data_IF_471026757984
#
_entry.id   IF_471026757984
#
_cell.length_a   1.000
_cell.length_b   1.000
_cell.length_c   1.000
_cell.angle_alpha   90.00
_cell.angle_beta   90.00
_cell.angle_gamma   90.00
#
_symmetry.space_group_name_H-M   'P 1'
#
loop_
_entity.id
_entity.type
_entity.pdbx_description
1 polymer ?
#
# COMPACT_ATOMS: atom_id res chain seq x y z
N UNK A 1 8.92 36.05 41.32
CA UNK A 1 9.04 35.34 39.44
C UNK A 1 8.84 33.83 39.95
N UNK A 2 8.48 32.82 40.67
CA UNK A 2 8.16 31.32 40.68
C UNK A 2 6.65 31.91 40.39
N UNK A 3 5.74 32.68 40.57
CA UNK A 3 3.99 32.53 40.00
C UNK A 3 4.04 32.05 38.88
N UNK A 4 5.13 33.18 37.94
CA UNK A 4 4.37 33.50 36.16
C UNK A 4 5.82 32.62 35.66
N UNK A 5 6.45 30.83 36.03
CA UNK A 5 6.77 29.97 35.53
C UNK A 5 6.04 29.08 35.64
N UNK A 6 5.22 29.00 36.49
CA UNK A 6 3.96 27.76 36.79
C UNK A 6 3.08 28.11 35.26
N UNK A 7 2.29 29.35 35.59
CA UNK A 7 1.63 29.62 34.71
C UNK A 7 1.92 29.28 33.18
N UNK A 8 3.55 29.56 33.12
CA UNK A 8 3.99 29.56 31.27
C UNK A 8 4.36 28.12 31.14
N UNK A 9 4.19 27.17 32.39
CA UNK A 9 4.67 25.64 31.84
C UNK A 9 2.67 24.86 31.77
N UNK A 10 2.64 25.49 32.30
CA UNK A 10 1.16 25.18 32.03
C UNK A 10 0.00 25.54 30.60
N UNK A 11 0.39 27.01 30.38
CA UNK A 11 0.20 27.29 28.84
C UNK A 11 0.63 26.27 28.12
N UNK A 12 2.22 25.79 28.47
CA UNK A 12 2.92 25.57 27.49
C UNK A 12 2.45 23.62 27.08
N UNK A 13 2.16 23.10 28.50
CA UNK A 13 1.55 22.11 28.26
C UNK A 13 -0.29 22.05 27.98
N UNK A 14 -0.52 22.96 27.31
CA UNK A 14 -2.15 22.87 27.35
C UNK A 14 -1.86 23.16 25.67
N UNK A 15 -0.63 23.43 24.87
CA UNK A 15 -0.71 24.15 23.96
C UNK A 15 -0.14 22.47 23.38
N UNK A 16 1.00 22.00 23.77
CA UNK A 16 1.37 20.77 23.41
C UNK A 16 0.61 19.48 23.00
N UNK A 17 -0.36 19.52 24.15
CA UNK A 17 -1.58 18.74 24.42
C UNK A 17 -2.68 19.10 23.34
N UNK A 18 -3.19 20.49 22.62
CA UNK A 18 -3.81 20.41 21.56
C UNK A 18 -3.07 20.33 20.67
N UNK A 19 -1.54 20.27 20.19
CA UNK A 19 -0.96 19.62 19.08
C UNK A 19 -1.10 18.28 18.87
N UNK A 20 -1.17 17.63 20.15
CA UNK A 20 -1.13 16.22 20.48
C UNK A 20 -2.53 15.73 19.31
N UNK A 21 -3.51 16.04 20.55
CA UNK A 21 -4.75 15.98 19.79
C UNK A 21 -5.02 16.43 18.14
N UNK A 22 -4.62 17.34 18.00
CA UNK A 22 -4.52 17.72 16.35
C UNK A 22 -4.18 16.94 15.57
N UNK A 23 -3.22 15.43 16.02
CA UNK A 23 -2.16 15.26 15.33
C UNK A 23 -2.96 13.49 14.99
N UNK A 24 -4.11 13.52 15.35
CA UNK A 24 -4.92 12.28 14.92
C UNK A 24 -6.00 12.58 14.48
N UNK A 25 -7.59 12.68 13.36
CA UNK A 25 -8.26 12.83 12.70
C UNK A 25 -9.25 12.49 13.83
N UNK A 26 -9.99 12.99 14.14
CA UNK A 26 -11.30 12.96 14.61
C UNK A 26 -12.13 11.89 13.72
N UNK A 27 -12.82 11.35 14.86
CA UNK A 27 -14.19 10.34 14.60
C UNK A 27 -14.38 10.65 13.23
N UNK A 28 -15.09 11.80 13.43
CA UNK A 28 -15.59 12.65 12.49
C UNK A 28 -15.07 12.74 10.77
N UNK A 29 -13.68 13.26 11.16
CA UNK A 29 -12.71 13.28 10.16
C UNK A 29 -12.45 11.90 9.15
N UNK A 30 -12.05 10.63 9.69
CA UNK A 30 -11.78 9.54 9.14
C UNK A 30 -13.30 9.45 8.69
N UNK A 31 -14.21 9.08 8.95
CA UNK A 31 -15.40 8.95 8.56
C UNK A 31 -15.58 9.78 7.42
N UNK A 32 -15.49 11.11 7.21
CA UNK A 32 -15.66 11.98 5.71
C UNK A 32 -14.54 11.59 4.72
N UNK A 33 -13.26 10.98 5.48
CA UNK A 33 -12.64 10.50 3.95
C UNK A 33 -12.67 9.18 3.70
N UNK A 34 -13.37 8.22 4.59
CA UNK A 34 -13.89 6.56 3.93
C UNK A 34 -15.08 7.48 2.94
N UNK A 35 -16.22 8.08 3.85
CA UNK A 35 -17.39 8.13 2.47
C UNK A 35 -16.88 8.95 1.42
N UNK A 36 -16.11 9.53 0.77
CA UNK A 36 -15.06 10.14 -0.29
C UNK A 36 -14.84 8.97 -0.86
N UNK A 37 -14.47 8.21 -0.56
CA UNK A 37 -14.24 6.83 -1.51
C UNK A 37 -14.83 5.83 -1.90
N UNK A 38 -15.75 5.83 -1.22
CA UNK A 38 -17.10 5.02 -1.51
C UNK A 38 -17.26 4.86 -2.83
N UNK A 39 -17.24 3.82 -3.65
CA UNK A 39 -17.57 3.15 -5.31
C UNK A 39 -18.03 1.92 -5.03
N UNK A 40 -18.54 1.44 -5.90
CA UNK A 40 -18.78 0.48 -6.21
C UNK A 40 -17.53 -0.61 -6.84
N UNK A 41 -17.57 -1.56 -5.51
CA UNK A 41 -16.49 -2.82 -5.72
C UNK A 41 -16.44 -3.66 -6.47
N UNK A 42 -15.96 -4.70 -7.43
CA UNK A 42 -16.52 -6.02 -8.01
C UNK A 42 -15.73 -7.32 -7.22
N UNK A 43 -16.30 -7.85 -6.22
CA UNK A 43 -15.77 -8.91 -5.77
C UNK A 43 -16.67 -10.39 -6.20
N UNK A 44 -15.52 -11.18 -6.62
CA UNK A 44 -16.10 -12.31 -7.25
C UNK A 44 -16.22 -13.51 -6.03
N UNK A 45 -17.66 -14.05 -6.28
CA UNK A 45 -18.25 -15.59 -5.33
C UNK A 45 -18.04 -16.35 -6.39
N UNK A 46 -18.31 -17.49 -5.54
CA UNK A 46 -18.14 -18.60 -5.73
C UNK A 46 -19.27 -19.22 -5.16
N UNK A 47 -20.85 -19.12 -5.86
CA UNK A 47 -21.68 -19.89 -5.34
C UNK A 47 -22.54 -20.88 -6.39
N UNK A 48 -23.55 -21.56 -5.67
CA UNK A 48 -24.25 -22.81 -6.46
C UNK A 48 -25.20 -21.87 -7.10
N UNK A 49 -25.83 -22.54 -8.19
CA UNK A 49 -27.16 -21.70 -8.69
C UNK A 49 -28.44 -21.94 -7.75
N UNK A 50 -28.55 -22.80 -6.73
CA UNK A 50 -29.53 -22.44 -5.81
C UNK A 50 -28.67 -21.28 -4.40
N UNK A 51 -28.01 -21.30 -4.03
CA UNK A 51 -27.20 -20.29 -3.34
C UNK A 51 -27.47 -19.02 -3.99
N UNK A 52 -27.82 -18.70 -4.98
CA UNK A 52 -28.01 -17.43 -5.82
C UNK A 52 -29.59 -17.18 -5.89
N UNK A 53 -29.88 -18.16 -6.24
CA UNK A 53 -31.57 -17.70 -5.97
C UNK A 53 -31.77 -17.69 -3.99
N UNK A 54 -31.36 -18.28 -3.23
CA UNK A 54 -31.76 -18.16 -2.24
C UNK A 54 -31.12 -16.45 -1.59
N UNK A 55 -30.17 -16.24 -1.93
CA UNK A 55 -29.97 -15.03 -1.71
C UNK A 55 -30.75 -13.61 -2.59
N UNK A 56 -30.74 -13.88 -3.75
CA UNK A 56 -32.00 -13.24 -4.41
C UNK A 56 -33.26 -12.93 -4.02
N UNK A 57 -33.71 -14.06 -3.25
CA UNK A 57 -35.20 -14.02 -2.39
C UNK A 57 -34.89 -13.29 -1.63
N UNK A 58 -34.09 -13.65 -0.71
CA UNK A 58 -34.03 -12.95 0.55
C UNK A 58 -33.35 -11.17 0.69
N UNK A 59 -33.07 -10.99 -0.40
CA UNK A 59 -32.72 -9.19 -0.68
C UNK A 59 -34.12 -8.95 -1.01
N UNK A 60 -34.88 -9.76 -1.88
CA UNK A 60 -36.02 -9.45 -3.10
C UNK A 60 -37.59 -9.10 -1.95
N UNK A 61 -37.17 -10.31 -1.23
CA UNK A 61 -38.25 -10.24 -0.08
C UNK A 61 -38.40 -8.81 0.82
N UNK A 62 -37.30 -8.04 0.84
CA UNK A 62 -36.96 -6.97 1.78
C UNK A 62 -37.06 -5.15 0.30
N UNK A 63 -37.12 -6.08 -0.65
CA UNK A 63 -36.90 -4.39 -1.82
C UNK A 63 -35.49 -4.11 -2.04
N UNK A 64 -34.43 -5.11 -1.84
CA UNK A 64 -33.40 -4.61 -1.68
C UNK A 64 -32.58 -5.60 -2.87
N UNK A 65 -31.07 -5.16 -3.28
CA UNK A 65 -30.57 -5.93 -4.16
C UNK A 65 -29.88 -6.73 -3.22
N UNK A 66 -28.99 -7.70 -3.83
CA UNK A 66 -27.94 -8.95 -2.97
C UNK A 66 -26.69 -7.59 -2.94
N UNK A 67 -26.41 -6.79 -3.81
CA UNK A 67 -25.35 -5.95 -3.59
C UNK A 67 -25.72 -5.04 -2.49
N UNK A 68 -26.40 -4.60 -2.20
CA UNK A 68 -27.19 -3.89 -0.87
C UNK A 68 -26.75 -4.64 0.66
N UNK A 69 -27.50 -6.00 0.47
CA UNK A 69 -27.54 -6.64 1.47
C UNK A 69 -25.83 -7.28 1.57
N UNK A 70 -25.31 -7.45 0.84
CA UNK A 70 -23.53 -7.43 1.27
C UNK A 70 -23.18 -6.76 1.49
N UNK A 71 -23.22 -5.17 1.06
CA UNK A 71 -22.43 -3.92 1.51
C UNK A 71 -22.85 -3.81 2.93
N UNK A 72 -24.23 -3.92 3.19
CA UNK A 72 -24.76 -3.93 4.89
C UNK A 72 -23.76 -4.95 6.07
N UNK A 73 -24.17 -6.47 5.03
CA UNK A 73 -23.17 -7.30 5.75
C UNK A 73 -21.69 -7.08 5.98
N UNK A 74 -21.24 -6.98 4.91
CA UNK A 74 -19.70 -6.27 5.15
C UNK A 74 -19.40 -5.20 6.27
N UNK A 75 -20.08 -4.28 6.63
CA UNK A 75 -20.61 -2.75 6.86
C UNK A 75 -20.68 -3.13 8.37
N UNK A 76 -21.34 -4.21 8.51
CA UNK A 76 -21.30 -4.99 10.59
C UNK A 76 -19.94 -6.10 10.33
N UNK A 77 -19.44 -6.50 9.89
CA UNK A 77 -18.33 -7.43 9.79
C UNK A 77 -17.52 -6.83 9.79
N UNK A 78 -17.48 -5.58 9.54
CA UNK A 78 -15.58 -4.33 9.26
C UNK A 78 -16.01 -3.36 10.20
N UNK A 79 -17.11 -3.04 10.88
CA UNK A 79 -17.32 -1.67 11.59
C UNK A 79 -17.16 -0.79 10.54
N UNK A 80 -17.65 -0.96 9.51
CA UNK A 80 -17.53 -0.01 8.06
C UNK A 80 -18.73 1.05 7.93
N UNK A 81 -18.64 1.62 6.82
CA UNK A 81 -19.58 2.57 6.57
C UNK A 81 -21.20 2.33 6.44
N UNK A 82 -21.35 1.49 6.13
CA UNK A 82 -22.68 0.57 6.10
C UNK A 82 -23.30 -0.11 7.22
N UNK A 83 -22.49 0.13 8.31
CA UNK A 83 -23.29 -0.69 9.71
C UNK A 83 -24.40 0.03 10.21
N UNK A 84 -25.63 -1.23 10.36
CA UNK A 84 -26.81 -1.03 11.29
C UNK A 84 -26.84 -0.98 12.43
N UNK A 85 -26.08 -1.56 13.40
CA UNK A 85 -25.84 -1.02 14.52
C UNK A 85 -24.39 -2.14 15.44
N UNK A 86 -24.71 -1.81 16.93
CA UNK A 86 -23.69 -2.56 17.40
C UNK A 86 -23.52 -3.92 17.79
N UNK A 87 -25.33 -4.48 17.81
CA UNK A 87 -25.48 -5.14 18.26
C UNK A 87 -24.94 -6.43 16.87
N UNK A 88 -25.78 -5.70 15.57
CA UNK A 88 -25.25 -6.71 14.18
C UNK A 88 -23.88 -7.07 13.95
N UNK A 89 -22.75 -6.06 14.46
CA UNK A 89 -21.30 -5.65 14.63
C UNK A 89 -20.87 -6.89 15.79
N UNK A 90 -21.69 -6.95 16.53
CA UNK A 90 -20.84 -7.95 17.78
C UNK A 90 -21.62 -9.25 17.19
N UNK A 91 -22.60 -9.70 16.56
CA UNK A 91 -23.27 -10.70 16.10
C UNK A 91 -22.04 -11.41 14.86
N UNK A 92 -22.01 -10.21 14.07
CA UNK A 92 -21.01 -10.27 12.89
C UNK A 92 -19.68 -11.15 13.52
N UNK A 93 -19.42 -10.46 14.11
CA UNK A 93 -17.62 -10.67 14.77
C UNK A 93 -17.78 -11.94 15.32
N UNK A 94 -18.87 -12.62 16.08
CA UNK A 94 -19.39 -13.67 16.78
C UNK A 94 -19.30 -14.95 16.06
N UNK A 95 -19.83 -14.43 14.82
CA UNK A 95 -19.95 -15.17 13.40
C UNK A 95 -18.82 -15.12 12.93
N UNK A 96 -18.11 -14.55 12.64
CA UNK A 96 -16.16 -14.55 12.28
C UNK A 96 -15.33 -15.45 13.09
N UNK A 97 -15.23 -15.00 13.99
CA UNK A 97 -14.79 -15.74 15.64
C UNK A 97 -14.84 -17.37 16.08
N UNK A 98 -16.28 -17.72 15.53
CA UNK A 98 -16.97 -18.96 14.90
C UNK A 98 -16.56 -20.09 14.07
N UNK A 99 -16.34 -19.27 12.89
CA UNK A 99 -16.28 -20.25 11.80
C UNK A 99 -14.26 -21.01 11.52
N UNK A 100 -14.52 -21.87 11.14
CA UNK A 100 -12.69 -22.60 11.24
C UNK A 100 -11.75 -21.47 10.84
N UNK A 101 -12.02 -20.47 10.15
CA UNK A 101 -11.03 -19.19 9.48
C UNK A 101 -10.88 -18.77 10.85
N UNK A 102 -11.55 -18.06 11.39
CA UNK A 102 -11.59 -17.21 12.92
C UNK A 102 -10.85 -18.32 14.09
N UNK A 103 -11.81 -19.38 14.38
CA UNK A 103 -11.02 -20.27 15.29
C UNK A 103 -9.94 -20.33 15.35
N UNK A 104 -9.68 -21.30 14.03
CA UNK A 104 -8.04 -21.69 13.76
C UNK A 104 -7.44 -21.54 12.39
N UNK A 105 -6.79 -19.85 12.91
CA UNK A 105 -6.16 -19.26 11.74
C UNK A 105 -4.77 -19.39 11.01
N UNK A 106 -4.62 -19.55 9.96
CA UNK A 106 -3.40 -19.72 9.99
C UNK A 106 -2.19 -18.73 10.34
N UNK A 107 -0.98 -19.01 10.89
CA UNK A 107 -0.40 -18.04 11.64
C UNK A 107 0.74 -17.94 10.33
N UNK A 108 0.29 -17.08 9.65
CA UNK A 108 0.95 -17.04 8.31
C UNK A 108 2.18 -15.55 8.46
N UNK A 109 2.96 -15.51 7.74
CA UNK A 109 3.60 -13.81 7.98
C UNK A 109 2.64 -13.18 7.62
N UNK A 110 2.24 -12.86 6.53
CA UNK A 110 0.93 -12.05 6.49
C UNK A 110 0.05 -11.77 7.52
N UNK A 111 -0.43 -12.94 7.93
CA UNK A 111 -1.46 -12.88 9.24
C UNK A 111 -0.76 -11.93 10.31
N UNK A 112 0.49 -12.10 10.81
CA UNK A 112 1.11 -11.51 11.71
C UNK A 112 1.62 -10.11 11.30
N UNK A 113 2.08 -9.80 10.02
CA UNK A 113 2.25 -8.53 9.44
C UNK A 113 1.20 -7.68 9.85
N UNK A 114 0.03 -8.00 9.55
CA UNK A 114 -1.54 -7.41 9.70
C UNK A 114 -1.55 -7.41 11.09
N UNK A 115 -1.43 -8.50 11.83
CA UNK A 115 -1.89 -8.54 13.63
C UNK A 115 -0.85 -6.95 14.12
N UNK A 116 0.29 -7.26 14.22
CA UNK A 116 1.04 -6.22 14.91
C UNK A 116 1.22 -5.08 14.39
N UNK A 117 0.97 -4.65 12.60
CA UNK A 117 1.26 -3.45 11.96
C UNK A 117 2.48 -3.14 11.42
N UNK A 118 3.07 -4.22 10.67
CA UNK A 118 4.26 -4.49 10.13
C UNK A 118 4.12 -4.41 8.50
N UNK A 119 2.98 -4.56 7.45
CA UNK A 119 2.72 -4.95 6.82
C UNK A 119 2.74 -3.94 5.97
N UNK A 120 2.86 -1.95 6.04
CA UNK A 120 2.82 -1.65 5.14
C UNK A 120 4.75 -1.34 4.86
N UNK A 121 5.38 -1.06 6.10
CA UNK A 121 6.68 -1.47 6.32
C UNK A 121 7.40 -2.50 5.48
N UNK A 122 6.97 -3.08 5.53
CA UNK A 122 7.68 -4.61 4.77
C UNK A 122 7.29 -4.32 3.40
N UNK A 123 5.65 -3.69 3.22
CA UNK A 123 5.67 -3.78 1.27
C UNK A 123 6.47 -2.42 0.72
N UNK A 124 6.54 -1.38 1.33
CA UNK A 124 7.59 -0.32 1.29
C UNK A 124 9.10 -0.83 1.05
N UNK A 125 9.71 -1.40 2.36
CA UNK A 125 11.17 -2.27 1.82
C UNK A 125 11.12 -3.37 0.36
N UNK A 126 9.80 -3.50 0.51
CA UNK A 126 9.93 -5.13 -1.15
C UNK A 126 9.96 -3.82 -2.33
N UNK A 127 9.21 -3.00 -2.04
CA UNK A 127 8.85 -1.77 -3.19
C UNK A 127 10.36 -1.21 -3.55
N UNK A 128 10.98 -0.80 -2.30
CA UNK A 128 12.40 0.13 -2.57
C UNK A 128 13.45 -1.10 -3.05
N UNK A 129 13.53 -2.26 -2.81
CA UNK A 129 14.57 -3.08 -2.98
C UNK A 129 14.47 -3.50 -5.00
N UNK A 130 13.04 -3.62 -5.18
CA UNK A 130 12.30 -3.65 -6.50
C UNK A 130 13.12 -2.53 -7.77
N UNK A 131 12.88 -1.02 -7.03
CA UNK A 131 13.20 -0.09 -7.72
C UNK A 131 14.58 0.02 -7.49
N UNK A 132 15.57 -0.52 -6.50
CA UNK A 132 16.95 -0.07 -6.41
C UNK A 132 17.68 -1.05 -7.65
N UNK A 133 17.34 -2.39 -7.47
CA UNK A 133 17.62 -3.49 -8.50
C UNK A 133 17.26 -2.88 -10.11
N UNK A 134 16.11 -2.34 -9.95
CA UNK A 134 16.04 -2.02 -11.69
C UNK A 134 16.88 -0.70 -11.77
N UNK A 135 17.05 0.30 -11.36
CA UNK A 135 18.25 1.39 -10.90
C UNK A 135 19.58 1.05 -11.30
N UNK A 136 19.91 0.09 -10.45
CA UNK A 136 21.51 -0.42 -10.37
C UNK A 136 21.58 -0.89 -11.84
N UNK A 137 20.35 -2.05 -12.37
CA UNK A 137 20.96 -2.64 -13.77
C UNK A 137 20.58 -2.00 -14.94
N UNK A 138 19.95 -0.57 -14.99
CA UNK A 138 19.87 0.43 -15.89
C UNK A 138 21.12 1.12 -15.62
N UNK A 139 21.86 1.75 -14.68
CA UNK A 139 23.29 2.26 -14.54
C UNK A 139 24.34 1.29 -14.93
N UNK A 140 24.10 -0.46 -14.77
CA UNK A 140 25.04 -1.33 -15.20
C UNK A 140 25.07 -0.97 -17.03
N UNK A 141 23.48 -1.03 -17.46
CA UNK A 141 23.27 -1.23 -18.68
C UNK A 141 24.33 0.00 -19.66
N UNK A 142 24.26 1.14 -18.90
CA UNK A 142 24.60 2.63 -19.21
C UNK A 142 26.20 2.55 -19.08
N UNK A 143 26.51 2.10 -18.68
CA UNK A 143 27.96 1.85 -17.98
C UNK A 143 28.63 1.21 -19.10
N UNK A 144 28.08 -0.24 -19.15
CA UNK A 144 28.60 -0.82 -20.16
C UNK A 144 28.44 -0.34 -21.91
N UNK A 145 27.36 0.17 -22.22
CA UNK A 145 27.40 0.73 -23.42
C UNK A 145 27.62 1.95 -24.03
N UNK A 146 27.53 2.72 -22.94
CA UNK A 146 27.56 4.52 -22.63
C UNK A 146 26.54 5.08 -23.55
N UNK A 147 25.58 4.52 -23.44
CA UNK A 147 24.37 4.97 -23.90
C UNK A 147 23.34 5.12 -22.60
N UNK A 148 22.90 6.53 -22.62
CA UNK A 148 21.59 7.00 -21.43
C UNK A 148 20.59 7.26 -22.19
N UNK A 149 19.24 6.41 -21.69
CA UNK A 149 18.14 6.26 -22.31
C UNK A 149 17.20 7.35 -21.21
N UNK A 150 16.99 8.26 -21.93
CA UNK A 150 15.50 9.07 -21.07
C UNK A 150 14.02 8.48 -21.29
N UNK A 151 13.12 8.96 -20.27
CA UNK A 151 11.77 8.20 -20.22
C UNK A 151 10.59 7.71 -21.60
N UNK A 152 11.69 9.04 -22.97
CA UNK A 152 10.75 8.93 -23.90
C UNK A 152 11.54 8.54 -24.64
N UNK A 153 12.57 7.59 -24.52
CA UNK A 153 13.10 6.39 -25.76
C UNK A 153 14.09 7.19 -26.44
N UNK A 154 14.52 8.36 -25.83
CA UNK A 154 16.06 9.23 -26.65
C UNK A 154 16.85 8.68 -26.03
N UNK A 155 18.09 8.80 -26.69
CA UNK A 155 19.69 8.57 -26.56
C UNK A 155 20.17 9.51 -26.23
N UNK A 156 21.11 8.59 -25.47
CA UNK A 156 22.19 10.14 -24.87
C UNK A 156 23.65 9.66 -24.44
N UNK A 157 24.46 10.44 -24.71
CA UNK A 157 25.99 10.23 -24.29
C UNK A 157 26.40 10.57 -22.63
N UNK A 158 27.66 10.44 -22.17
CA UNK A 158 28.10 11.44 -21.10
C UNK A 158 28.43 13.14 -21.52
N UNK A 159 28.54 13.07 -22.97
CA UNK A 159 29.02 14.25 -23.97
C UNK A 159 27.29 14.91 -24.27
N UNK A 160 27.23 14.70 -24.07
CA UNK A 160 25.38 14.99 -24.53
C UNK A 160 24.71 15.91 -23.07
N UNK A 161 24.97 15.49 -22.08
CA UNK A 161 24.51 16.05 -21.16
C UNK A 161 25.64 17.45 -20.59
N UNK A 162 24.55 18.22 -20.56
CA UNK A 162 25.21 20.35 -20.41
C UNK A 162 24.18 20.43 -19.51
N UNK A 163 25.32 21.27 -18.42
CA UNK A 163 24.32 22.23 -17.58
C UNK A 163 23.69 23.58 -18.27
N UNK A 164 22.51 24.25 -17.52
CA UNK A 164 21.37 25.14 -18.32
C UNK A 164 22.34 26.23 -18.96
N UNK A 165 24.23 26.50 -18.58
CA UNK A 165 24.46 27.63 -19.32
C UNK A 165 25.59 27.00 -20.75
N UNK A 166 25.28 25.77 -21.17
CA UNK A 166 26.16 25.07 -21.94
C UNK A 166 27.21 24.33 -21.39
N UNK A 167 27.63 24.13 -20.75
CA UNK A 167 28.88 24.02 -20.01
C UNK A 167 28.87 22.29 -20.18
N UNK A 168 29.50 21.34 -20.31
CA UNK A 168 29.47 19.57 -19.93
C UNK A 168 29.77 19.34 -18.80
N UNK A 169 28.40 18.43 -18.29
CA UNK A 169 28.16 18.05 -17.60
C UNK A 169 29.65 17.29 -16.64
N UNK A 170 30.49 16.88 -17.61
CA UNK A 170 31.59 15.92 -17.29
C UNK A 170 32.75 16.37 -17.95
N UNK A 171 33.81 16.33 -17.67
CA UNK A 171 35.11 16.89 -18.13
C UNK A 171 35.74 14.99 -18.90
N UNK A 172 35.50 14.18 -18.29
CA UNK A 172 35.89 12.78 -19.23
C UNK A 172 34.95 11.97 -18.73
N UNK A 173 35.16 10.98 -19.56
CA UNK A 173 34.32 9.55 -19.31
C UNK A 173 34.08 8.76 -18.22
N UNK A 174 35.41 8.86 -17.45
CA UNK A 174 36.32 8.38 -16.25
C UNK A 174 35.67 9.14 -15.02
N UNK A 175 35.24 10.20 -15.24
CA UNK A 175 34.63 11.25 -13.76
C UNK A 175 33.25 10.66 -14.04
N UNK A 176 32.28 11.00 -15.18
CA UNK A 176 31.10 10.51 -15.25
C UNK A 176 31.06 8.64 -14.64
N UNK A 177 31.75 7.67 -15.00
CA UNK A 177 31.45 6.37 -14.72
C UNK A 177 31.77 6.27 -13.52
N UNK A 178 33.08 7.37 -12.67
CA UNK A 178 32.73 7.17 -11.32
C UNK A 178 31.39 7.60 -10.75
N UNK A 179 30.99 8.92 -10.99
CA UNK A 179 29.30 9.16 -10.42
C UNK A 179 28.47 7.57 -10.87
N UNK A 180 28.43 7.59 -11.79
CA UNK A 180 27.58 6.14 -11.56
C UNK A 180 27.68 5.36 -11.10
N UNK A 181 28.97 5.02 -10.78
CA UNK A 181 29.62 3.92 -9.63
C UNK A 181 29.28 4.25 -8.18
N UNK A 182 29.12 5.31 -7.74
CA UNK A 182 28.70 6.04 -6.35
C UNK A 182 27.50 6.29 -6.63
N UNK A 183 26.24 6.23 -7.61
CA UNK A 183 25.24 5.84 -7.85
C UNK A 183 24.52 4.49 -7.53
N UNK A 184 25.58 3.55 -8.05
CA UNK A 184 25.43 2.13 -7.59
C UNK A 184 25.70 1.52 -6.46
N UNK A 185 26.46 2.24 -5.66
CA UNK A 185 26.65 2.24 -4.38
C UNK A 185 25.49 2.75 -3.42
N UNK A 186 24.97 3.75 -3.67
CA UNK A 186 24.18 4.49 -2.92
C UNK A 186 22.97 3.34 -3.06
N UNK A 187 22.22 3.38 -3.99
CA UNK A 187 21.12 2.12 -4.50
C UNK A 187 21.58 0.72 -3.61
N UNK A 188 22.73 -0.12 -3.87
CA UNK A 188 23.11 -0.81 -2.92
C UNK A 188 23.02 -0.98 -1.33
N UNK A 189 22.98 0.41 -1.05
CA UNK A 189 23.17 0.44 0.29
C UNK A 189 21.09 0.56 0.81
N UNK A 190 20.38 0.91 -0.52
CA UNK A 190 19.27 1.24 -0.44
C UNK A 190 18.53 -0.18 0.17
N UNK A 191 18.89 -1.50 -0.71
CA UNK A 191 19.29 -2.31 -0.95
C UNK A 191 19.14 -3.09 0.54
N UNK A 192 20.65 -2.97 0.66
CA UNK A 192 20.81 -3.76 1.68
C UNK A 192 20.12 -3.05 3.35
N UNK A 193 19.89 -2.24 3.35
CA UNK A 193 18.91 -1.41 4.62
C UNK A 193 17.29 -2.04 4.56
N UNK A 194 16.66 -2.16 3.48
CA UNK A 194 15.32 -2.32 3.10
C UNK A 194 15.00 -3.99 3.41
N UNK A 195 16.69 -5.05 2.76
CA UNK A 195 16.91 -6.20 3.57
C UNK A 195 16.39 -6.54 4.50
N UNK A 196 17.53 -5.13 5.41
CA UNK A 196 17.66 -5.55 7.25
C UNK A 196 16.04 -5.77 7.62
N UNK A 197 15.39 -4.32 7.35
CA UNK A 197 13.76 -4.70 7.73
C UNK A 197 13.10 -5.57 7.66
N UNK A 198 13.12 -6.10 6.16
CA UNK A 198 12.27 -7.20 6.09
C UNK A 198 12.97 -8.56 6.75
N UNK A 199 14.34 -8.49 6.97
CA UNK A 199 14.94 -9.47 7.81
C UNK A 199 14.62 -9.65 9.41
N UNK A 200 14.39 -8.47 10.09
CA UNK A 200 13.95 -7.84 10.99
C UNK A 200 12.52 -8.54 11.51
N UNK A 201 12.00 -8.25 10.77
CA UNK A 201 9.94 -8.51 11.08
C UNK A 201 10.28 -10.26 10.60
N UNK A 202 10.83 -10.70 9.75
CA UNK A 202 10.91 -12.36 9.53
C UNK A 202 11.13 -12.97 10.79
N UNK A 203 12.26 -12.70 11.57
CA UNK A 203 12.86 -13.40 12.48
C UNK A 203 12.02 -12.66 13.70
N UNK A 204 11.20 -11.42 13.93
CA UNK A 204 10.46 -11.69 14.73
C UNK A 204 9.38 -12.38 14.68
N UNK A 205 8.92 -12.67 13.49
CA UNK A 205 7.65 -13.82 13.42
C UNK A 205 7.99 -15.15 13.83
N UNK A 206 9.74 -15.21 13.09
CA UNK A 206 10.15 -16.84 13.77
C UNK A 206 10.24 -17.29 14.84
N UNK A 207 10.70 -15.86 15.70
CA UNK A 207 10.95 -15.89 17.61
C UNK A 207 9.11 -15.95 18.06
N UNK A 208 8.24 -15.74 17.53
CA UNK A 208 7.20 -15.37 18.37
C UNK A 208 6.30 -16.54 17.51
N UNK A 209 6.43 -17.82 16.71
CA UNK A 209 5.92 -18.12 16.09
C UNK A 209 6.70 -19.50 16.41
N UNK A 210 7.07 -19.92 16.86
CA UNK A 210 8.18 -21.18 17.45
C UNK A 210 7.54 -22.63 17.14
N UNK A 211 6.12 -23.19 17.34
CA UNK A 211 5.54 -23.45 17.67
C UNK A 211 4.64 -24.46 16.31
N UNK A 212 5.01 -23.16 15.22
CA UNK A 212 4.65 -23.31 13.54
C UNK A 212 5.79 -23.33 12.46
N UNK A 213 5.46 -24.30 11.75
CA UNK A 213 6.42 -24.46 10.86
C UNK A 213 5.97 -23.14 9.87
N UNK A 214 6.68 -21.75 9.93
CA UNK A 214 6.35 -21.37 8.22
C UNK A 214 7.01 -22.01 7.41
N UNK A 215 6.61 -21.45 6.37
CA UNK A 215 7.66 -21.69 4.74
C UNK A 215 8.53 -20.72 4.50
N UNK A 216 8.86 -20.98 3.52
CA UNK A 216 10.59 -19.99 3.23
C UNK A 216 10.48 -18.64 3.88
N UNK A 217 10.97 -17.72 3.63
CA UNK A 217 10.84 -15.91 3.33
C UNK A 217 10.08 -15.57 1.88
N UNK A 218 10.66 -16.57 1.37
CA UNK A 218 10.65 -16.18 -0.62
C UNK A 218 8.82 -16.87 -0.32
N UNK A 219 8.40 -18.07 0.26
CA UNK A 219 7.13 -18.14 -0.01
C UNK A 219 6.42 -17.33 0.72
N UNK A 220 6.52 -16.92 1.53
CA UNK A 220 5.89 -16.55 2.87
C UNK A 220 5.82 -14.90 2.29
N UNK A 221 6.57 -13.74 1.75
CA UNK A 221 6.79 -13.06 1.22
C UNK A 221 5.99 -12.60 -0.13
N UNK A 222 5.62 -14.08 -1.09
CA UNK A 222 4.92 -13.96 -1.97
C UNK A 222 3.47 -14.52 -1.47
N UNK A 223 3.10 -14.93 -0.92
CA UNK A 223 1.77 -14.71 0.56
C UNK A 223 1.17 -12.69 0.10
N UNK A 224 2.28 -12.30 0.88
CA UNK A 224 2.15 -10.58 1.37
C UNK A 224 1.95 -10.21 0.22
N UNK A 225 2.96 -10.20 -1.11
CA UNK A 225 2.42 -9.57 -2.51
C UNK A 225 1.15 -9.89 -3.15
N UNK A 226 0.55 -11.53 -3.25
CA UNK A 226 0.14 -12.12 -3.51
C UNK A 226 -1.64 -11.21 -2.90
N UNK A 227 -1.53 -11.02 -1.61
CA UNK A 227 -2.58 -10.37 -0.99
C UNK A 227 -2.94 -8.67 -1.47
N UNK A 228 -1.23 -8.08 -1.38
CA UNK A 228 -1.04 -6.55 -2.04
C UNK A 228 -1.89 -6.80 -3.11
N UNK A 229 -1.44 -7.40 -4.11
CA UNK A 229 -2.10 -7.34 -5.44
C UNK A 229 -3.97 -7.57 -5.76
N UNK A 230 -4.44 -8.69 -4.85
CA UNK A 230 -5.87 -8.85 -4.68
C UNK A 230 -6.10 -7.50 -4.33
N UNK A 231 -5.85 -6.59 -3.00
CA UNK A 231 -6.02 -5.90 -2.52
C UNK A 231 -6.20 -4.45 -2.75
N UNK A 232 -4.94 -4.11 -3.88
CA UNK A 232 -4.84 -3.20 -4.99
C UNK A 232 -6.16 -3.40 -6.32
N UNK A 233 -6.49 -4.44 -6.38
CA UNK A 233 -7.05 -5.04 -7.59
C UNK A 233 -8.51 -4.86 -7.67
N UNK A 234 -9.11 -5.18 -5.86
CA UNK A 234 -10.00 -4.86 -5.15
C UNK A 234 -10.67 -3.25 -5.30
N UNK A 235 -9.74 -2.21 -5.38
CA UNK A 235 -9.18 -0.95 -4.82
C UNK A 235 -9.70 -0.64 -6.53
N UNK A 236 -9.14 -0.88 -7.19
CA UNK A 236 -9.06 -0.58 -8.56
C UNK A 236 -10.23 -0.70 -9.33
N UNK A 237 -11.30 -1.61 -8.98
CA UNK A 237 -12.33 -2.33 -9.39
C UNK A 237 -13.69 -1.17 -9.40
N UNK A 238 -14.22 -1.00 -10.24
CA UNK A 238 -15.46 0.18 -10.37
C UNK A 238 -14.91 1.68 -10.66
N UNK A 239 -13.49 1.73 -10.88
CA UNK A 239 -12.99 2.99 -11.23
C UNK A 239 -13.75 2.83 -12.64
N UNK A 240 -14.53 3.74 -12.97
CA UNK A 240 -14.89 3.95 -14.38
C UNK A 240 -13.73 4.22 -15.39
N UNK A 241 -12.68 3.94 -16.07
CA UNK A 241 -12.21 3.91 -16.69
C UNK A 241 -12.45 5.19 -17.50
N UNK A 242 -12.10 6.32 -16.73
CA UNK A 242 -12.17 7.53 -18.23
C UNK A 242 -11.16 6.87 -19.26
N UNK A 243 -12.24 6.18 -20.35
CA UNK A 243 -11.78 6.68 -21.49
C UNK A 243 -11.25 7.74 -21.89
N UNK A 244 -9.87 8.32 -21.11
CA UNK A 244 -9.00 9.60 -21.96
C UNK A 244 -9.39 9.08 -23.32
N UNK A 245 -9.64 9.44 -24.49
CA UNK A 245 -9.93 9.24 -25.54
C UNK A 245 -8.74 10.07 -26.17
N UNK A 246 -7.74 9.63 -25.52
CA UNK A 246 -6.16 10.50 -26.20
C UNK A 246 -5.72 10.10 -27.52
N UNK A 247 -6.01 11.17 -28.32
CA UNK A 247 -5.56 11.80 -30.18
C UNK A 247 -4.45 10.65 -30.41
N UNK A 248 -4.15 9.83 -30.56
CA UNK A 248 -3.16 9.14 -31.05
C UNK A 248 -1.62 9.74 -31.27
N UNK A 249 -1.94 11.62 -31.99
CA UNK A 249 -0.57 11.76 -31.99
C UNK A 249 -0.50 13.39 -31.24
N UNK A 250 -1.37 13.31 -30.46
CA UNK A 250 -0.73 14.19 -29.29
C UNK A 250 -0.98 14.42 -27.80
N UNK A 251 -1.80 12.88 -27.14
CA UNK A 251 -1.94 12.57 -26.02
C UNK A 251 -2.36 14.36 -25.13
N UNK A 252 -3.19 14.81 -25.59
CA UNK A 252 -3.84 16.03 -25.15
C UNK A 252 -5.44 15.11 -24.62
N UNK A 253 -5.87 15.72 -23.84
CA UNK A 253 -7.39 15.68 -23.46
C UNK A 253 -7.90 16.48 -24.25
N UNK A 254 -8.80 15.77 -25.35
CA UNK A 254 -10.05 16.20 -26.08
C UNK A 254 -11.21 16.58 -25.32
N UNK A 255 -10.81 18.07 -24.49
CA UNK A 255 -11.76 18.73 -23.92
C UNK A 255 -12.35 19.46 -25.33
N UNK A 256 -14.17 19.15 -24.34
CA UNK A 256 -14.95 19.43 -25.35
C UNK A 256 -15.21 20.92 -26.23
#
# INVERSE_FOLDING_TARGET
MFKKNVKKKEEINKITRKEEIAMYPTHGEQQKKEIETIRKRTIELELSDADVKRIAEKAGAHGMTVGKLLESFIGDLVCGTYSNGSDERDLAGQWFDRCWFGMFPEMTFLSWLIEWGGIDEVLQAWEDIADSTENIKITQEELSSGIIKSGRGETYTWQDLVHGDGIPSYSSREEWEEEQRGYIEQEQDIIDSCRETVSEYWNEYKEQKKEYQPGTLDEELKRVLDWRQNYQRILASGKQTEAIHFCPMCRRKLDD
#
